data_IF_499266941423
#
_entry.id   IF_499266941423
#
_cell.length_a   1.000
_cell.length_b   1.000
_cell.length_c   1.000
_cell.angle_alpha   90.00
_cell.angle_beta   90.00
_cell.angle_gamma   90.00
#
_symmetry.space_group_name_H-M   'P 1'
#
loop_
_entity.id
_entity.type
_entity.pdbx_description
1 polymer ?
#
# COMPACT_ATOMS: atom_id res chain seq x y z
N UNK A 1 12.03 10.48 -20.50
CA UNK A 1 12.21 10.13 -19.35
C UNK A 1 11.28 8.77 -18.65
N UNK A 2 11.93 7.76 -18.42
CA UNK A 2 11.47 5.93 -18.73
C UNK A 2 10.99 6.66 -16.85
N UNK A 3 9.52 6.03 -16.68
CA UNK A 3 9.35 6.14 -15.10
C UNK A 3 9.56 4.33 -14.38
N UNK A 4 10.35 4.52 -13.35
CA UNK A 4 10.70 3.46 -12.78
C UNK A 4 10.27 2.18 -12.35
N UNK A 5 10.75 0.81 -12.27
CA UNK A 5 9.70 -0.26 -11.60
C UNK A 5 8.92 0.50 -10.01
N UNK A 6 9.59 0.76 -9.15
CA UNK A 6 9.42 1.76 -8.09
C UNK A 6 8.45 2.49 -8.45
N UNK A 7 8.37 3.62 -8.83
CA UNK A 7 7.63 4.63 -9.08
C UNK A 7 6.16 3.88 -9.93
N UNK A 8 6.12 3.20 -10.29
CA UNK A 8 4.89 2.02 -11.50
C UNK A 8 4.29 1.56 -10.31
N UNK A 9 5.29 1.03 -8.98
CA UNK A 9 4.57 0.40 -8.45
C UNK A 9 3.83 1.07 -7.53
N UNK A 10 5.02 1.89 -6.59
CA UNK A 10 4.40 3.48 -5.70
C UNK A 10 2.80 3.95 -6.24
N UNK A 11 2.98 4.36 -7.33
CA UNK A 11 1.57 4.86 -8.02
C UNK A 11 0.61 4.13 -8.46
N UNK A 12 0.75 3.10 -8.53
CA UNK A 12 -0.67 1.89 -8.35
C UNK A 12 -1.42 1.86 -7.20
N UNK A 13 -0.17 1.47 -6.28
CA UNK A 13 -0.60 1.25 -4.64
C UNK A 13 -1.45 2.58 -4.27
N UNK A 14 -1.13 3.34 -4.35
CA UNK A 14 -1.23 4.84 -3.83
C UNK A 14 -2.96 4.60 -3.98
N UNK A 15 -2.83 4.72 -5.97
CA UNK A 15 -4.25 4.94 -6.68
C UNK A 15 -5.07 3.81 -6.16
N UNK A 16 -4.70 2.64 -6.43
CA UNK A 16 -5.77 1.85 -5.49
C UNK A 16 -6.11 2.38 -3.67
N UNK A 17 -5.30 2.57 -3.02
CA UNK A 17 -5.66 2.90 -1.74
C UNK A 17 -6.58 3.83 -1.57
N UNK A 18 -6.60 5.24 -2.38
CA UNK A 18 -6.88 6.27 -2.63
C UNK A 18 -8.48 5.46 -2.99
N UNK A 19 -8.66 5.15 -4.02
CA UNK A 19 -10.12 4.65 -4.75
C UNK A 19 -11.04 3.45 -3.41
N UNK A 20 -9.87 2.33 -2.94
CA UNK A 20 -10.60 1.05 -2.73
C UNK A 20 -10.47 1.33 -0.61
N UNK A 21 -9.86 2.59 -0.35
CA UNK A 21 -9.71 2.47 0.82
C UNK A 21 -7.62 1.74 1.33
N UNK A 22 -7.57 0.96 0.80
CA UNK A 22 -6.32 -0.29 0.94
C UNK A 22 -6.09 -0.62 -0.45
N UNK A 23 -4.85 -1.03 -0.43
CA UNK A 23 -3.85 -1.84 -1.73
C UNK A 23 -2.92 -2.47 -0.93
N UNK A 24 -2.71 -4.08 -1.69
CA UNK A 24 -1.99 -4.80 -1.48
C UNK A 24 -1.03 -5.20 -2.09
N UNK A 25 -0.15 -5.66 -2.20
CA UNK A 25 1.40 -5.94 -2.75
C UNK A 25 2.52 -7.14 -2.84
N UNK A 26 2.16 -8.36 -3.09
CA UNK A 26 2.88 -9.56 -2.78
C UNK A 26 4.36 -9.77 -2.96
N UNK A 27 5.05 -8.86 -1.89
CA UNK A 27 6.61 -8.84 -2.21
C UNK A 27 7.59 -9.99 -2.83
N UNK A 28 8.03 -9.23 -4.31
CA UNK A 28 8.37 -10.45 -4.39
C UNK A 28 10.09 -10.19 -4.76
N UNK A 29 11.26 -11.20 -5.10
CA UNK A 29 12.63 -10.65 -4.68
C UNK A 29 13.36 -9.60 -5.42
N UNK A 30 12.90 -9.20 -6.30
CA UNK A 30 13.38 -8.00 -7.37
C UNK A 30 12.41 -6.87 -6.23
N UNK A 31 11.67 -6.85 -5.80
CA UNK A 31 11.05 -5.30 -5.27
C UNK A 31 12.20 -4.70 -4.29
N UNK A 32 12.19 -3.47 -4.41
CA UNK A 32 13.14 -2.45 -3.19
C UNK A 32 11.71 -2.16 -2.87
N UNK A 33 11.39 -2.63 -1.09
CA UNK A 33 10.44 -2.31 -0.48
C UNK A 33 10.67 -1.13 0.02
N UNK A 34 11.90 -0.46 0.52
CA UNK A 34 12.12 0.63 1.15
C UNK A 34 11.81 2.16 0.14
N UNK A 35 12.24 1.91 -1.36
CA UNK A 35 12.35 2.98 -2.00
C UNK A 35 10.46 2.92 -2.14
N UNK A 36 9.82 1.97 -2.82
CA UNK A 36 8.28 1.78 -3.01
C UNK A 36 7.80 2.25 -2.18
N UNK A 37 8.31 2.29 -0.41
CA UNK A 37 7.39 2.96 0.63
C UNK A 37 8.00 4.42 0.74
N UNK A 38 9.16 4.74 0.33
CA UNK A 38 9.54 6.03 0.09
C UNK A 38 8.74 7.15 -0.54
N UNK A 39 8.97 6.18 -1.94
CA UNK A 39 8.14 6.80 -2.83
C UNK A 39 6.46 6.56 -2.74
N UNK A 40 5.67 6.02 -2.12
CA UNK A 40 4.33 6.04 -1.86
C UNK A 40 4.09 7.22 -0.70
N UNK A 41 4.92 6.98 0.31
CA UNK A 41 4.57 8.53 1.17
C UNK A 41 4.94 9.69 0.88
N UNK A 42 6.05 10.10 -0.30
CA UNK A 42 6.31 10.92 -1.31
C UNK A 42 4.94 11.78 -1.53
N UNK A 43 4.28 10.49 -2.31
CA UNK A 43 3.34 10.81 -3.22
C UNK A 43 2.13 11.04 -2.69
N UNK A 44 1.62 10.33 -1.39
CA UNK A 44 0.90 10.96 -0.49
C UNK A 44 0.73 11.97 -0.31
N UNK A 45 1.64 12.35 0.30
CA UNK A 45 1.57 13.67 1.00
C UNK A 45 1.38 14.85 -0.08
N UNK A 46 2.54 14.72 -1.09
CA UNK A 46 2.13 15.50 -1.94
C UNK A 46 0.57 15.77 -2.34
N UNK A 47 -0.41 14.67 -2.50
CA UNK A 47 -2.06 14.67 -2.47
C UNK A 47 -2.52 14.75 -1.69
N UNK A 48 -2.06 15.26 -0.32
CA UNK A 48 -2.67 15.21 1.03
C UNK A 48 -3.58 14.13 1.59
N UNK A 49 -2.83 12.57 1.36
CA UNK A 49 -4.13 12.01 1.72
C UNK A 49 -2.98 11.42 2.88
N UNK A 50 -3.03 10.64 3.95
CA UNK A 50 -3.17 9.87 5.08
C UNK A 50 -3.40 8.82 4.54
N UNK A 51 -1.96 8.19 4.99
CA UNK A 51 -2.23 6.62 4.77
C UNK A 51 -1.39 6.17 6.03
N UNK A 52 -1.27 4.48 5.94
CA UNK A 52 -0.02 3.63 6.84
C UNK A 52 -0.16 2.75 5.92
N UNK A 53 1.33 2.08 5.85
CA UNK A 53 2.12 1.62 5.33
C UNK A 53 2.67 0.29 6.12
N UNK A 54 2.22 -1.31 5.53
CA UNK A 54 3.00 -2.17 6.73
C UNK A 54 3.19 -3.81 6.14
N UNK A 55 3.46 -4.44 6.41
CA UNK A 55 3.78 -5.67 5.82
C UNK A 55 3.27 -6.87 6.98
N UNK A 56 2.15 -8.01 5.76
CA UNK A 56 0.90 -8.68 6.12
C UNK A 56 1.51 -9.83 5.24
N UNK A 57 1.71 -11.18 6.09
CA UNK A 57 1.83 -12.30 5.52
C UNK A 57 2.63 -12.23 3.96
N UNK A 58 4.21 -11.50 4.18
CA UNK A 58 4.74 -11.23 2.99
C UNK A 58 4.02 -10.29 1.92
N UNK A 59 3.02 -9.85 2.61
CA UNK A 59 3.05 -8.56 1.27
C UNK A 59 2.86 -7.01 2.17
N UNK A 60 3.40 -6.37 0.88
CA UNK A 60 3.41 -4.92 1.14
C UNK A 60 1.97 -4.45 1.65
N UNK A 61 0.93 -3.97 2.06
CA UNK A 61 -0.03 -3.18 2.65
C UNK A 61 0.14 -1.64 2.53
N UNK A 62 -0.52 -0.96 2.12
CA UNK A 62 -0.66 0.62 1.83
C UNK A 62 -2.81 0.88 2.65
N UNK A 63 -2.55 1.48 2.98
CA UNK A 63 -4.20 1.59 3.78
C UNK A 63 -4.72 3.30 4.16
N UNK A 64 -5.28 3.71 4.02
CA UNK A 64 -5.83 4.83 4.73
C UNK A 64 -5.71 5.25 6.28
N UNK A 65 -5.53 6.25 6.66
CA UNK A 65 -5.57 6.19 7.50
C UNK A 65 -6.92 6.80 8.22
N UNK A 66 -8.00 6.67 7.19
CA UNK A 66 -9.55 7.15 7.76
C UNK A 66 -10.26 5.97 6.91
N UNK A 67 -9.28 4.52 6.62
CA UNK A 67 -10.50 3.46 6.29
C UNK A 67 -11.35 3.02 7.03
N UNK A 68 -12.41 2.50 6.75
CA UNK A 68 -13.38 1.55 7.73
C UNK A 68 -12.82 0.66 8.15
N UNK A 69 -11.78 -0.19 7.65
CA UNK A 69 -11.09 -1.20 7.85
C UNK A 69 -10.66 -0.99 9.60
N UNK A 70 -9.82 -0.21 10.00
CA UNK A 70 -9.62 0.24 11.22
C UNK A 70 -10.63 0.66 12.46
N UNK A 71 -12.18 0.27 12.21
CA UNK A 71 -12.95 -0.35 12.75
C UNK A 71 -13.41 -1.31 13.01
N UNK A 72 -13.11 -2.80 12.16
CA UNK A 72 -12.70 -3.70 12.24
C UNK A 72 -12.14 -4.41 12.92
N UNK A 73 -12.80 -5.85 13.97
CA UNK A 73 -12.02 -6.89 14.31
C UNK A 73 -10.06 -7.25 13.93
N UNK A 74 -9.34 -7.59 14.34
CA UNK A 74 -7.68 -7.06 13.87
C UNK A 74 -7.56 -8.71 12.80
N UNK A 75 -8.89 -9.89 13.33
CA UNK A 75 -8.81 -10.71 12.84
C UNK A 75 -9.50 -10.54 11.05
N UNK A 76 -10.41 -9.85 11.09
CA UNK A 76 -11.01 -9.29 9.61
C UNK A 76 -10.01 -8.71 8.71
N UNK A 77 -9.46 -7.89 10.04
CA UNK A 77 -8.15 -6.75 8.94
C UNK A 77 -7.39 -7.29 8.39
N UNK A 78 -7.12 -8.35 9.34
CA UNK A 78 -5.58 -9.22 8.79
C UNK A 78 -6.12 -9.92 7.04
N UNK A 79 -7.17 -10.45 7.27
CA UNK A 79 -7.89 -11.33 6.40
C UNK A 79 -8.36 -10.54 5.20
N UNK A 80 -8.57 -9.34 5.45
CA UNK A 80 -9.02 -8.45 4.42
C UNK A 80 -7.80 -7.77 3.51
N UNK A 81 -6.37 -7.40 4.41
CA UNK A 81 -4.82 -7.32 3.81
C UNK A 81 -3.91 -8.40 3.40
N UNK A 82 -4.14 -9.31 3.44
CA UNK A 82 -3.79 -10.53 2.61
C UNK A 82 -4.19 -10.43 1.23
N UNK A 83 -3.39 -10.52 0.24
CA UNK A 83 -4.09 -10.76 -0.76
C UNK A 83 -4.38 -12.40 -1.16
N UNK A 84 -5.45 -12.21 -1.81
CA UNK A 84 -5.95 -13.68 -2.26
C UNK A 84 -4.76 -14.22 -2.98
N UNK A 85 -5.00 -15.40 -3.49
CA UNK A 85 -4.25 -15.96 -4.47
C UNK A 85 -5.00 -15.87 -5.80
#
# INVERSE_FOLDING_TARGET
MMVSNTERLASRLLESARVHEQASHRIAPTDDIEAVRAQIRRSAREAGIRIRTGIVDGALVVVRADAALWHEPTSVMRAKLTPGD
#
